data_IF_391842706355
#
_entry.id   IF_391842706355
#
_cell.length_a   1.000
_cell.length_b   1.000
_cell.length_c   1.000
_cell.angle_alpha   90.00
_cell.angle_beta   90.00
_cell.angle_gamma   90.00
#
_symmetry.space_group_name_H-M   'P 1'
#
loop_
_entity.id
_entity.type
_entity.pdbx_description
1 polymer ?
#
# COMPACT_ATOMS: atom_id res chain seq x y z
N UNK A 1 -9.80 -3.51 -6.01
CA UNK A 1 -8.39 -4.05 -4.85
C UNK A 1 -8.61 -2.79 -3.63
N UNK A 2 -8.23 -3.58 -2.34
CA UNK A 2 -8.62 -2.68 -1.12
C UNK A 2 -7.03 -2.16 -1.25
N UNK A 3 -6.91 -0.50 -0.71
CA UNK A 3 -5.68 0.23 -0.33
C UNK A 3 -5.64 0.11 0.92
N UNK A 4 -4.54 0.61 2.09
CA UNK A 4 -4.46 0.57 3.17
C UNK A 4 -4.83 2.03 3.69
N UNK A 5 -4.59 3.26 3.15
CA UNK A 5 -5.21 4.43 3.69
C UNK A 5 -5.99 5.30 2.78
N UNK A 6 -6.99 6.04 3.47
CA UNK A 6 -7.53 7.22 2.36
C UNK A 6 -6.66 8.02 1.48
N UNK A 7 -5.48 8.01 2.05
CA UNK A 7 -4.49 9.04 1.25
C UNK A 7 -4.50 8.07 -0.24
N UNK A 8 -4.25 7.08 0.11
CA UNK A 8 -3.57 6.18 -1.08
C UNK A 8 -4.41 6.15 -2.07
N UNK A 9 -6.04 6.30 -1.49
CA UNK A 9 -7.61 5.89 -2.32
C UNK A 9 -6.90 7.44 -3.85
N UNK A 10 -6.43 8.30 -3.28
CA UNK A 10 -5.90 9.34 -4.76
C UNK A 10 -4.66 9.21 -5.12
N UNK A 11 -3.67 9.09 -4.08
CA UNK A 11 -2.30 9.18 -4.42
C UNK A 11 -1.88 8.09 -5.70
N UNK A 12 -2.43 6.83 -5.55
CA UNK A 12 -2.55 5.50 -6.39
C UNK A 12 -3.37 6.39 -8.14
N UNK A 13 -4.33 7.05 -7.74
CA UNK A 13 -4.87 7.32 -9.57
C UNK A 13 -3.98 8.51 -9.90
N UNK A 14 -3.28 9.26 -9.07
CA UNK A 14 -2.62 10.24 -9.57
C UNK A 14 -1.11 9.90 -9.69
N UNK A 15 -0.57 9.09 -9.16
CA UNK A 15 0.24 8.51 -9.43
C UNK A 15 0.69 7.48 -11.04
N UNK A 16 -0.37 6.67 -11.55
CA UNK A 16 -1.00 6.19 -12.25
C UNK A 16 -1.04 6.91 -14.12
N UNK A 17 -1.98 8.40 -13.39
CA UNK A 17 -1.92 9.39 -14.27
C UNK A 17 -0.84 10.42 -15.24
N UNK A 18 0.25 10.35 -13.78
CA UNK A 18 1.29 11.27 -13.99
C UNK A 18 2.27 9.97 -14.78
N UNK A 19 2.40 8.95 -14.74
CA UNK A 19 3.27 7.52 -15.29
C UNK A 19 2.09 7.29 -16.66
N UNK A 20 1.35 7.69 -16.88
CA UNK A 20 0.73 7.69 -18.56
C UNK A 20 1.34 8.93 -19.20
N UNK A 21 1.21 10.41 -18.73
CA UNK A 21 1.89 11.14 -19.19
C UNK A 21 3.68 11.47 -19.64
N UNK A 22 3.72 10.70 -18.28
CA UNK A 22 5.45 10.43 -18.46
C UNK A 22 5.75 8.86 -19.54
N UNK A 23 5.33 7.90 -19.52
CA UNK A 23 5.25 7.43 -20.50
C UNK A 23 4.78 7.62 -22.20
N UNK A 24 4.27 8.60 -21.97
CA UNK A 24 3.79 8.83 -23.45
C UNK A 24 4.47 9.84 -23.98
N UNK A 25 5.25 10.90 -23.19
CA UNK A 25 6.85 11.70 -23.52
C UNK A 25 7.79 10.61 -24.19
N UNK A 26 7.58 9.40 -22.91
CA UNK A 26 8.91 8.70 -23.47
C UNK A 26 8.94 7.73 -24.70
N UNK A 27 7.98 7.57 -25.02
CA UNK A 27 7.57 7.09 -26.51
C UNK A 27 7.38 7.93 -27.67
N UNK A 28 7.27 9.33 -27.51
CA UNK A 28 6.87 10.31 -28.19
C UNK A 28 8.43 10.69 -28.94
N UNK A 29 9.31 10.71 -27.64
CA UNK A 29 10.74 11.02 -27.85
C UNK A 29 11.54 9.47 -28.58
N UNK A 30 11.18 8.82 -28.05
CA UNK A 30 11.62 7.50 -28.60
C UNK A 30 12.54 6.52 -27.52
N UNK A 31 12.90 7.87 -26.62
CA UNK A 31 13.87 7.31 -25.15
C UNK A 31 13.24 6.45 -24.94
N UNK A 32 12.00 5.07 -25.03
CA UNK A 32 11.84 3.70 -24.26
C UNK A 32 12.54 2.51 -25.21
N UNK A 33 13.00 3.10 -26.84
CA UNK A 33 13.58 2.19 -27.56
C UNK A 33 15.40 2.29 -27.69
N UNK A 34 15.55 2.96 -26.72
CA UNK A 34 17.65 2.78 -26.06
C UNK A 34 17.71 1.72 -26.21
N UNK A 35 17.04 1.08 -24.73
CA UNK A 35 17.47 -0.40 -24.09
C UNK A 35 17.92 -1.42 -24.83
N UNK A 36 16.79 -1.37 -26.35
CA UNK A 36 16.62 -2.33 -27.45
C UNK A 36 17.94 -2.38 -28.48
N UNK A 37 18.00 -1.01 -28.86
CA UNK A 37 19.16 -0.16 -29.71
C UNK A 37 20.82 -0.99 -28.89
N UNK A 38 20.56 -0.80 -27.52
CA UNK A 38 21.77 -1.11 -26.66
C UNK A 38 21.96 -2.73 -26.95
N UNK A 39 20.66 -3.31 -26.94
CA UNK A 39 20.71 -4.75 -26.63
C UNK A 39 21.83 -5.34 -28.06
N UNK A 40 21.40 -4.69 -29.13
CA UNK A 40 21.24 -4.87 -30.42
C UNK A 40 22.91 -4.70 -30.40
N UNK A 41 23.35 -3.47 -30.55
CA UNK A 41 24.96 -2.95 -30.41
C UNK A 41 25.62 -3.56 -29.81
N UNK A 42 25.27 -3.88 -28.45
CA UNK A 42 26.32 -4.87 -27.50
C UNK A 42 26.37 -6.29 -28.11
N UNK A 43 25.35 -6.82 -28.76
CA UNK A 43 25.40 -8.30 -29.33
C UNK A 43 26.26 -8.36 -30.62
N UNK A 44 25.67 -7.27 -31.76
CA UNK A 44 26.75 -7.34 -32.57
C UNK A 44 28.10 -7.02 -32.85
N UNK A 45 28.77 -6.51 -31.23
CA UNK A 45 30.21 -6.00 -31.03
C UNK A 45 30.53 -7.25 -30.75
N UNK A 46 29.84 -8.15 -29.66
CA UNK A 46 30.43 -9.20 -29.08
C UNK A 46 30.37 -10.30 -30.04
N UNK A 47 29.30 -10.87 -31.45
CA UNK A 47 29.66 -11.28 -32.53
C UNK A 47 31.31 -11.10 -33.11
N UNK A 48 30.93 -9.81 -33.67
CA UNK A 48 32.23 -8.78 -34.28
C UNK A 48 33.70 -9.92 -33.59
N UNK A 49 33.39 -9.59 -31.86
CA UNK A 49 34.47 -9.91 -31.27
C UNK A 49 34.79 -11.45 -31.54
N UNK A 50 33.84 -12.13 -31.62
CA UNK A 50 33.85 -13.42 -31.01
C UNK A 50 34.54 -14.65 -32.50
N UNK A 51 35.09 -14.35 -33.51
CA UNK A 51 35.50 -14.57 -34.35
C UNK A 51 36.91 -15.51 -34.00
N UNK A 52 36.58 -16.61 -33.82
CA UNK A 52 37.40 -18.33 -34.11
C UNK A 52 36.22 -19.20 -33.27
N UNK A 53 36.56 -20.66 -33.99
CA UNK A 53 35.98 -21.76 -33.66
C UNK A 53 34.32 -21.63 -34.18
N UNK A 54 33.87 -22.85 -35.50
CA UNK A 54 32.71 -23.71 -35.54
C UNK A 54 31.02 -22.64 -35.35
N UNK A 55 29.89 -24.03 -35.30
CA UNK A 55 28.75 -23.17 -35.75
C UNK A 55 27.93 -22.04 -34.68
N UNK A 56 29.37 -21.19 -34.20
CA UNK A 56 29.12 -20.00 -33.15
C UNK A 56 27.98 -19.21 -34.01
N UNK A 57 28.33 -19.00 -35.19
CA UNK A 57 26.94 -18.24 -35.88
C UNK A 57 25.48 -18.15 -35.90
N UNK A 58 24.84 -19.47 -35.64
CA UNK A 58 23.58 -20.26 -35.06
C UNK A 58 23.23 -19.90 -33.82
N UNK A 59 23.91 -20.77 -32.74
CA UNK A 59 24.25 -20.13 -31.74
C UNK A 59 23.96 -18.42 -31.02
N UNK A 60 24.77 -17.97 -32.34
CA UNK A 60 24.81 -16.25 -31.75
C UNK A 60 23.77 -15.91 -31.95
N UNK A 61 22.89 -15.89 -33.14
CA UNK A 61 21.89 -15.89 -33.41
C UNK A 61 20.79 -15.85 -32.74
N UNK A 62 20.45 -17.36 -32.43
CA UNK A 62 19.79 -17.58 -31.54
C UNK A 62 19.57 -16.94 -30.15
N UNK A 63 20.43 -16.65 -29.81
CA UNK A 63 20.93 -16.08 -27.86
C UNK A 63 20.50 -14.88 -28.11
N UNK A 64 20.59 -13.61 -29.57
CA UNK A 64 20.59 -12.89 -29.87
C UNK A 64 18.16 -12.47 -30.05
N UNK A 65 17.99 -13.63 -30.43
CA UNK A 65 16.89 -13.58 -31.11
C UNK A 65 15.90 -13.56 -29.96
N UNK A 66 16.17 -14.26 -28.79
CA UNK A 66 15.82 -15.16 -27.35
C UNK A 66 15.69 -13.66 -26.92
N UNK A 67 16.97 -13.02 -26.30
CA UNK A 67 17.52 -12.17 -25.73
C UNK A 67 16.17 -10.38 -25.87
N UNK A 68 16.27 -10.54 -27.29
CA UNK A 68 15.82 -9.38 -27.74
C UNK A 68 13.85 -9.66 -27.66
N UNK A 69 13.41 -10.70 -27.79
CA UNK A 69 12.12 -10.90 -27.67
C UNK A 69 11.62 -10.75 -26.18
N UNK A 70 12.52 -11.69 -25.41
CA UNK A 70 12.45 -11.43 -23.70
C UNK A 70 12.19 -9.81 -23.20
N UNK A 71 13.61 -9.21 -23.19
CA UNK A 71 12.91 -7.51 -23.54
C UNK A 71 11.88 -7.04 -24.21
N UNK A 72 11.56 -7.31 -25.50
CA UNK A 72 10.35 -6.78 -26.02
C UNK A 72 9.22 -7.45 -25.23
N UNK A 73 9.08 -8.81 -24.58
CA UNK A 73 7.91 -9.54 -24.05
C UNK A 73 7.81 -8.25 -22.73
N UNK A 74 9.11 -8.30 -22.09
CA UNK A 74 8.65 -7.76 -20.80
C UNK A 74 8.30 -5.80 -20.74
N UNK A 75 8.84 -5.59 -21.93
CA UNK A 75 8.63 -3.83 -22.09
C UNK A 75 7.22 -3.69 -22.55
N UNK A 76 6.72 -4.97 -23.20
CA UNK A 76 5.45 -4.32 -23.66
C UNK A 76 4.06 -4.94 -22.01
N UNK A 77 4.39 -5.71 -21.54
CA UNK A 77 3.71 -5.85 -20.19
C UNK A 77 3.99 -5.21 -19.32
N UNK A 78 5.24 -4.38 -19.00
CA UNK A 78 5.28 -3.96 -18.31
C UNK A 78 5.44 -1.98 -18.49
N UNK A 79 5.56 -1.80 -19.79
CA UNK A 79 5.15 -0.33 -19.78
C UNK A 79 4.48 0.11 -20.44
N UNK A 80 3.21 -0.25 -21.38
CA UNK A 80 2.37 0.79 -22.23
C UNK A 80 1.39 0.48 -20.60
N UNK A 81 1.00 1.82 -20.56
CA UNK A 81 -0.56 1.62 -19.71
C UNK A 81 -1.87 1.03 -20.56
N UNK A 82 -1.83 -0.09 -20.64
CA UNK A 82 -2.91 -0.60 -21.53
C UNK A 82 -4.01 -0.91 -20.59
N UNK A 83 -4.13 -1.25 -19.68
CA UNK A 83 -5.39 -1.64 -18.74
C UNK A 83 -6.13 -0.44 -17.98
N UNK A 84 -7.36 -0.71 -17.81
CA UNK A 84 -7.89 0.88 -17.34
C UNK A 84 -8.42 0.40 -15.85
N UNK A 85 -8.04 0.98 -14.85
CA UNK A 85 -8.19 1.33 -13.42
C UNK A 85 -9.32 1.81 -13.36
N UNK A 86 -10.49 1.60 -12.89
CA UNK A 86 -11.61 2.54 -12.23
C UNK A 86 -11.47 3.01 -10.63
N UNK A 87 -11.24 4.30 -11.20
CA UNK A 87 -11.74 4.67 -9.37
C UNK A 87 -12.66 3.74 -8.46
N UNK A 88 -13.79 3.64 -8.76
CA UNK A 88 -14.65 2.37 -8.05
C UNK A 88 -13.68 1.40 -7.70
N UNK A 89 -13.22 0.84 -8.22
CA UNK A 89 -12.52 -0.53 -8.21
C UNK A 89 -11.85 -0.34 -7.10
N UNK A 90 -11.19 0.84 -6.22
CA UNK A 90 -9.89 1.37 -5.27
C UNK A 90 -10.83 1.45 -4.24
N UNK A 91 -10.66 0.60 -3.29
CA UNK A 91 -11.72 1.32 -1.64
C UNK A 91 -10.78 1.08 -0.60
N UNK A 92 -10.88 1.48 0.79
CA UNK A 92 -10.61 1.53 1.77
C UNK A 92 -11.44 1.07 2.60
N UNK A 93 -10.86 0.00 3.92
CA UNK A 93 -12.24 -0.07 4.67
C UNK A 93 -11.21 0.15 5.96
N UNK A 94 -11.38 1.05 6.75
CA UNK A 94 -10.60 1.23 8.41
C UNK A 94 -11.34 0.33 9.19
N UNK A 95 -10.43 -0.21 10.26
CA UNK A 95 -10.50 -1.00 10.98
C UNK A 95 -11.53 -0.50 11.85
N UNK A 96 -12.38 -1.79 12.41
CA UNK A 96 -13.86 -1.25 13.47
C UNK A 96 -13.01 -0.59 14.69
N UNK A 97 -13.72 0.11 14.92
CA UNK A 97 -13.17 0.92 16.78
C UNK A 97 -14.52 0.46 17.60
N UNK A 98 -13.99 0.66 18.94
CA UNK A 98 -15.15 0.60 19.64
C UNK A 98 -16.02 1.76 19.31
N UNK A 99 -16.03 3.34 18.23
CA UNK A 99 -16.86 3.97 18.42
C UNK A 99 -17.74 3.75 17.33
N UNK A 100 -17.12 3.29 15.99
CA UNK A 100 -17.81 2.73 15.14
C UNK A 100 -17.30 1.03 14.50
N UNK A 101 -18.23 0.03 14.89
CA UNK A 101 -17.79 -1.17 14.84
C UNK A 101 -18.33 -1.24 13.39
N UNK A 102 -19.09 -0.98 12.30
CA UNK A 102 -18.96 -1.31 11.17
C UNK A 102 -18.85 0.31 9.96
N UNK A 103 -17.42 0.44 10.44
CA UNK A 103 -16.99 1.19 9.45
C UNK A 103 -17.15 1.49 7.74
N UNK A 104 -17.68 2.87 7.20
CA UNK A 104 -18.22 2.96 5.82
C UNK A 104 -16.68 2.26 5.12
N UNK A 105 -16.98 1.57 3.96
CA UNK A 105 -15.71 1.65 2.81
C UNK A 105 -16.00 3.24 2.20
N UNK A 106 -14.81 3.37 2.26
CA UNK A 106 -14.32 4.62 1.22
C UNK A 106 -13.91 4.24 0.13
N UNK A 107 -14.24 5.40 -1.16
CA UNK A 107 -14.00 4.93 -2.28
C UNK A 107 -13.43 6.55 -2.46
N UNK A 108 -12.65 6.99 -3.89
CA UNK A 108 -12.49 8.18 -4.24
C UNK A 108 -13.64 8.88 -4.53
N UNK A 109 -14.88 8.24 -4.68
CA UNK A 109 -16.19 9.29 -5.16
C UNK A 109 -17.29 9.49 -3.91
N UNK A 110 -16.74 8.61 -2.88
CA UNK A 110 -17.17 8.58 -1.27
C UNK A 110 -16.23 8.80 -0.51
N UNK A 111 -15.26 9.77 -0.36
CA UNK A 111 -14.39 9.60 0.72
C UNK A 111 -14.97 10.39 1.62
N UNK A 112 -14.90 9.30 2.45
CA UNK A 112 -15.07 9.48 4.08
C UNK A 112 -13.81 9.79 4.81
N UNK A 113 -13.36 11.28 4.35
CA UNK A 113 -12.08 11.62 5.00
C UNK A 113 -11.94 13.20 4.19
N UNK A 114 -11.20 14.31 5.28
CA UNK A 114 -11.34 15.27 4.84
C UNK A 114 -10.35 15.64 3.53
N UNK A 115 -9.59 14.35 2.94
CA UNK A 115 -8.76 14.53 1.81
C UNK A 115 -9.53 14.77 0.46
N UNK A 116 -11.31 14.31 0.29
CA UNK A 116 -11.77 14.16 -0.17
C UNK A 116 -13.03 15.32 -0.75
N UNK A 117 -13.11 16.03 1.14
CA UNK A 117 -14.40 17.47 0.99
C UNK A 117 -12.99 18.53 0.92
N UNK A 118 -11.83 18.48 1.24
CA UNK A 118 -11.48 20.07 1.45
C UNK A 118 -10.21 20.82 0.23
N UNK A 119 -10.83 19.39 -1.54
CA UNK A 119 -9.81 20.47 -2.45
C UNK A 119 -8.42 19.81 -2.66
N UNK A 120 -8.14 19.13 -1.72
CA UNK A 120 -6.39 18.66 -1.41
C UNK A 120 -6.19 17.80 -2.79
N UNK A 121 -7.40 16.89 -2.93
CA UNK A 121 -7.06 16.03 -4.67
C UNK A 121 -8.52 16.36 -5.00
N UNK A 122 -8.78 17.29 -5.27
CA UNK A 122 -9.91 18.01 -6.29
C UNK A 122 -9.39 17.47 -7.79
N UNK A 123 -9.53 16.67 -8.32
CA UNK A 123 -9.63 16.49 -10.30
C UNK A 123 -9.03 14.91 -10.12
N UNK A 124 -9.11 14.17 -8.77
CA UNK A 124 -8.41 12.53 -9.33
C UNK A 124 -9.32 12.20 -10.29
N UNK A 125 -8.51 11.44 -11.35
CA UNK A 125 -9.40 10.82 -12.42
C UNK A 125 -10.36 9.79 -11.89
N UNK A 126 -11.25 9.89 -13.07
CA UNK A 126 -12.44 8.79 -12.78
C UNK A 126 -12.03 7.30 -13.05
N UNK A 127 -10.73 7.67 -13.88
CA UNK A 127 -10.04 5.93 -14.73
C UNK A 127 -8.78 6.33 -14.87
N UNK A 128 -7.54 5.31 -14.88
CA UNK A 128 -6.76 5.37 -15.65
C UNK A 128 -5.72 4.39 -15.48
N UNK A 129 -5.19 3.95 -16.85
CA UNK A 129 -4.86 3.07 -17.30
C UNK A 129 -3.08 3.11 -16.70
N UNK A 130 -2.98 1.58 -16.71
CA UNK A 130 -1.80 1.26 -15.60
C UNK A 130 -1.35 -0.13 -16.59
N UNK A 131 0.15 -0.55 -16.90
CA UNK A 131 0.58 -1.52 -17.32
C UNK A 131 0.51 -2.76 -16.51
N UNK A 132 -0.05 -3.62 -17.57
CA UNK A 132 -0.62 -5.15 -17.00
C UNK A 132 0.14 -5.89 -15.99
N UNK A 133 1.76 -5.66 -15.93
CA UNK A 133 2.85 -6.25 -15.26
C UNK A 133 2.32 -5.80 -13.60
N UNK A 134 2.33 -4.73 -13.90
CA UNK A 134 2.10 -3.55 -12.39
C UNK A 134 0.82 -3.35 -11.69
N UNK A 135 -0.20 -3.74 -12.36
CA UNK A 135 -1.65 -4.34 -12.09
C UNK A 135 -1.64 -5.94 -11.90
N UNK A 136 -1.19 -6.85 -12.01
CA UNK A 136 -1.18 -7.96 -11.38
C UNK A 136 -0.31 -8.15 -10.43
N UNK A 137 0.93 -7.33 -10.04
CA UNK A 137 1.74 -6.90 -8.91
C UNK A 137 1.18 -6.13 -7.97
N UNK A 138 0.07 -4.90 -8.07
CA UNK A 138 -0.12 -4.44 -7.12
C UNK A 138 -1.29 -5.58 -6.71
N UNK A 139 -2.54 -5.72 -7.18
CA UNK A 139 -3.64 -7.05 -7.08
C UNK A 139 -2.63 -7.48 -5.99
N UNK A 140 -1.84 -8.83 -6.19
CA UNK A 140 -1.33 -9.25 -5.66
C UNK A 140 -0.62 -8.94 -3.90
N UNK A 141 0.21 -8.29 -4.01
CA UNK A 141 0.45 -7.21 -3.31
C UNK A 141 -0.29 -7.27 -2.11
N UNK A 142 -1.18 -6.62 -2.14
CA UNK A 142 -2.92 -5.80 -1.64
C UNK A 142 -3.48 -7.38 -1.21
N UNK A 143 -3.50 -8.30 -1.55
CA UNK A 143 -4.32 -9.40 -1.61
C UNK A 143 -3.35 -9.81 -0.59
N UNK A 144 -2.02 -10.43 -0.86
CA UNK A 144 -1.31 -10.80 0.45
C UNK A 144 -1.17 -10.24 1.41
N UNK A 145 -1.02 -8.78 1.78
CA UNK A 145 -1.53 -7.60 2.84
C UNK A 145 -2.23 -7.70 3.66
N UNK A 146 -4.02 -8.10 2.79
CA UNK A 146 -5.16 -8.45 3.45
C UNK A 146 -4.50 -9.57 4.30
N UNK A 147 -4.56 -10.55 3.46
CA UNK A 147 -4.49 -11.78 4.05
C UNK A 147 -3.78 -12.08 4.87
N UNK A 148 -2.74 -11.20 5.53
CA UNK A 148 -1.87 -10.84 6.64
C UNK A 148 -2.40 -10.49 7.77
N UNK A 149 -2.99 -9.55 7.40
CA UNK A 149 -3.76 -8.38 8.56
C UNK A 149 -4.74 -9.14 9.32
N UNK A 150 -5.65 -9.81 8.16
CA UNK A 150 -7.03 -10.64 8.76
C UNK A 150 -6.47 -11.83 9.31
N UNK A 151 -5.21 -12.28 9.18
CA UNK A 151 -4.80 -13.16 10.18
C UNK A 151 -3.87 -12.92 11.30
N UNK A 152 -3.95 -11.49 11.39
CA UNK A 152 -3.31 -11.29 12.88
C UNK A 152 -4.43 -11.74 13.75
N UNK A 153 -4.42 -12.19 14.89
CA UNK A 153 -5.14 -11.55 16.28
C UNK A 153 -5.79 -10.61 16.67
N UNK A 154 -7.13 -10.27 16.18
CA UNK A 154 -7.96 -9.53 16.52
C UNK A 154 -8.29 -9.02 18.30
N UNK A 155 -6.76 -8.94 19.06
CA UNK A 155 -6.60 -8.63 20.19
C UNK A 155 -7.12 -7.04 19.54
N UNK A 156 -8.12 -6.56 20.48
CA UNK A 156 -8.01 -5.12 20.46
C UNK A 156 -7.01 -5.23 21.76
N UNK A 157 -6.06 -4.76 21.02
CA UNK A 157 -4.99 -4.73 22.42
C UNK A 157 -5.13 -3.46 23.07
N UNK A 158 -4.57 -3.10 24.27
CA UNK A 158 -4.62 -1.76 25.13
C UNK A 158 -3.64 -1.25 24.73
N UNK A 159 -3.07 -1.50 23.66
CA UNK A 159 -2.14 -0.48 23.10
C UNK A 159 -2.78 0.09 21.77
N UNK A 160 -3.33 -0.29 21.35
CA UNK A 160 -3.99 0.13 20.29
C UNK A 160 -5.10 1.28 20.49
N UNK A 161 -5.77 0.79 21.33
CA UNK A 161 -7.08 1.81 22.38
C UNK A 161 -6.45 2.93 22.70
N UNK A 162 -5.56 2.57 23.32
CA UNK A 162 -4.44 3.95 24.14
C UNK A 162 -3.58 4.62 22.56
N UNK A 163 -3.47 4.13 21.81
CA UNK A 163 -2.88 4.98 20.63
C UNK A 163 -4.12 5.77 19.99
N UNK A 164 -4.99 5.07 19.90
CA UNK A 164 -6.59 6.13 19.24
C UNK A 164 -6.98 6.88 20.51
N UNK A 165 -6.82 6.44 21.56
CA UNK A 165 -6.90 7.67 22.78
C UNK A 165 -6.01 8.59 22.73
N UNK A 166 -4.55 8.39 22.32
CA UNK A 166 -3.85 9.57 22.44
C UNK A 166 -4.09 10.38 20.53
N UNK A 167 -4.46 10.01 19.98
CA UNK A 167 -4.81 10.37 18.65
C UNK A 167 -6.47 11.05 18.83
N UNK A 168 -7.68 10.93 19.54
CA UNK A 168 -8.72 11.45 19.96
C UNK A 168 -8.20 12.86 20.74
N UNK A 169 -8.39 13.83 20.36
CA UNK A 169 -8.54 15.44 20.46
C UNK A 169 -9.75 15.45 21.18
N UNK A 170 -9.33 15.91 22.60
CA UNK A 170 -10.88 16.17 23.80
C UNK A 170 -10.92 17.56 23.22
N UNK A 171 -11.88 17.74 22.69
CA UNK A 171 -12.02 19.46 22.08
C UNK A 171 -12.61 20.41 23.26
N UNK A 172 -12.76 19.94 24.80
CA UNK A 172 -13.02 20.93 25.74
C UNK A 172 -11.64 21.31 26.67
N UNK A 173 -10.96 22.16 26.84
CA UNK A 173 -10.38 21.99 27.86
C UNK A 173 -10.29 21.66 29.07
N UNK A 174 -11.57 21.87 29.61
CA UNK A 174 -11.93 21.25 30.91
C UNK A 174 -11.86 19.94 30.92
N UNK A 175 -12.66 18.81 30.45
CA UNK A 175 -12.65 17.33 30.34
C UNK A 175 -10.90 17.03 30.16
N UNK A 176 -9.99 17.72 29.43
CA UNK A 176 -8.74 17.25 28.76
C UNK A 176 -8.39 17.58 30.14
N UNK A 177 -8.29 18.30 31.14
CA UNK A 177 -7.53 18.76 32.31
C UNK A 177 -7.79 17.69 33.21
N UNK A 178 -9.10 17.04 33.38
CA UNK A 178 -9.87 16.29 34.62
C UNK A 178 -9.31 15.21 34.18
N UNK A 179 -9.30 14.47 32.78
CA UNK A 179 -8.78 13.76 32.40
C UNK A 179 -7.44 13.33 32.68
N UNK A 180 -6.63 14.28 32.26
CA UNK A 180 -5.15 14.56 32.41
C UNK A 180 -5.04 14.16 33.96
N UNK A 181 -5.73 14.83 35.07
CA UNK A 181 -5.18 14.71 36.27
C UNK A 181 -5.53 12.92 36.89
N UNK A 182 -7.19 12.64 36.35
CA UNK A 182 -7.76 11.38 36.52
C UNK A 182 -6.46 9.88 36.14
N UNK A 183 -5.66 10.33 34.87
CA UNK A 183 -4.28 9.64 34.72
C UNK A 183 -3.28 9.56 35.53
N UNK A 184 -2.58 10.68 35.52
CA UNK A 184 -1.59 10.78 36.74
C UNK A 184 -1.81 10.08 38.29
N UNK A 185 -2.83 10.42 38.89
CA UNK A 185 -3.10 10.60 40.36
C UNK A 185 -3.96 9.33 40.21
N UNK A 186 -4.36 8.84 39.90
CA UNK A 186 -5.57 7.37 39.79
C UNK A 186 -4.37 6.37 39.04
N UNK A 187 -4.72 6.63 37.32
CA UNK A 187 -4.56 5.12 36.55
C UNK A 187 -2.97 4.81 36.90
N UNK A 188 -1.94 5.91 36.76
CA UNK A 188 -0.53 5.36 36.46
C UNK A 188 -0.02 4.65 37.77
N UNK A 189 -0.29 5.24 39.53
CA UNK A 189 -0.26 4.36 40.30
C UNK A 189 -1.07 3.11 40.31
N UNK A 190 -2.44 3.05 40.49
CA UNK A 190 -2.90 2.23 40.12
C UNK A 190 -2.08 0.46 38.92
N UNK A 191 -2.02 1.03 37.86
CA UNK A 191 -1.42 0.25 37.04
C UNK A 191 0.03 -0.42 38.06
N UNK A 192 0.97 0.67 38.41
CA UNK A 192 1.95 0.19 38.60
C UNK A 192 1.82 -0.39 40.18
N UNK A 193 1.10 -0.34 40.99
CA UNK A 193 0.33 -0.96 41.98
C UNK A 193 0.35 -2.59 41.46
N UNK A 194 -0.76 -2.75 40.66
CA UNK A 194 -1.00 -3.98 39.86
C UNK A 194 -0.18 -4.70 39.11
N UNK A 195 0.71 -4.36 38.79
CA UNK A 195 1.69 -5.18 37.93
C UNK A 195 3.07 -5.60 39.11
N UNK A 196 3.04 -4.47 40.33
CA UNK A 196 3.87 -5.11 41.25
C UNK A 196 3.46 -6.42 42.44
N UNK A 197 2.18 -6.40 42.20
CA UNK A 197 1.51 -6.68 43.82
C UNK A 197 0.81 -8.68 43.03
N UNK A 198 0.84 -8.24 41.63
CA UNK A 198 -0.61 -9.51 40.82
C UNK A 198 -0.84 -9.92 41.44
N UNK A 199 -1.70 -9.60 41.87
CA UNK A 199 -3.24 -10.17 42.88
C UNK A 199 -4.05 -11.15 41.85
N UNK A 200 -4.09 -11.99 42.31
CA UNK A 200 -4.86 -13.21 41.66
C UNK A 200 -5.88 -13.65 42.86
N UNK A 201 -7.11 -13.01 42.45
CA UNK A 201 -7.96 -13.18 43.77
C UNK A 201 -9.15 -13.76 42.11
N UNK A 202 -10.30 -14.61 42.52
CA UNK A 202 -11.10 -14.94 41.39
C UNK A 202 -11.88 -13.22 41.45
N UNK A 203 -12.73 -12.54 41.91
CA UNK A 203 -12.89 -11.27 41.57
C UNK A 203 -12.10 -10.35 40.94
N UNK A 204 -10.98 -10.53 40.54
CA UNK A 204 -10.04 -9.83 39.95
C UNK A 204 -9.60 -10.34 38.23
N UNK A 205 -9.99 -11.53 38.39
CA UNK A 205 -10.19 -12.65 37.27
C UNK A 205 -11.41 -12.39 36.44
N UNK A 206 -12.43 -11.79 36.84
CA UNK A 206 -13.23 -12.05 36.39
C UNK A 206 -13.53 -10.11 35.72
N UNK A 207 -13.00 -9.44 36.32
CA UNK A 207 -12.83 -8.42 36.35
C UNK A 207 -11.87 -7.76 35.00
N UNK A 208 -10.64 -9.15 35.06
CA UNK A 208 -9.77 -8.83 33.93
C UNK A 208 -10.44 -9.29 32.77
N UNK A 209 -11.54 -10.80 32.85
CA UNK A 209 -11.83 -11.72 31.61
C UNK A 209 -13.13 -10.53 30.83
N UNK A 210 -13.96 -9.48 32.15
CA UNK A 210 -14.40 -8.59 31.30
C UNK A 210 -14.30 -7.43 30.24
N UNK A 211 -12.62 -6.60 31.01
CA UNK A 211 -12.46 -5.38 30.93
C UNK A 211 -10.30 -5.82 30.34
N UNK A 212 -10.28 -6.66 30.14
CA UNK A 212 -8.78 -7.16 30.03
C UNK A 212 -8.25 -7.92 29.01
N UNK A 213 -8.89 -8.57 28.61
CA UNK A 213 -9.14 -9.30 27.37
C UNK A 213 -7.78 -8.71 26.75
N UNK A 214 -6.00 -9.35 26.66
CA UNK A 214 -4.86 -9.69 26.02
C UNK A 214 -5.65 -9.58 24.84
#
# INVERSE_FOLDING_TARGET
MAVDSYLELFTTLFGWQWYGIIWDALTDTGIVYIPFVMILLTRWKDAARGGSYGNVHDIALRSIEIEFYVAVFVALIAGPPAVGLSATAISYTPSATLNDPTPATATPALPDSSYGSAGAFSGAPASVNIPVWWYAILSLSKGINHAIVTGMPNSVGIREVQQQAQLATVSDPVVRAEASQFYNDCFVPARSKYLRDKPTSAAITTLLNEYGAD
#
